data_IF_297091000923
#
_entry.id   IF_297091000923
#
_cell.length_a   1.000
_cell.length_b   1.000
_cell.length_c   1.000
_cell.angle_alpha   90.00
_cell.angle_beta   90.00
_cell.angle_gamma   90.00
#
_symmetry.space_group_name_H-M   'P 1'
#
loop_
_entity.id
_entity.type
_entity.pdbx_description
1 polymer ?
#
# COMPACT_ATOMS: atom_id res chain seq x y z
N UNK A 1 -17.89 54.25 -41.65
CA UNK A 1 -16.63 54.02 -41.44
C UNK A 1 -17.43 53.88 -39.96
N UNK A 2 -18.14 53.10 -39.94
CA UNK A 2 -18.89 52.90 -38.83
C UNK A 2 -19.48 50.76 -38.45
N UNK A 3 -18.56 49.82 -38.28
CA UNK A 3 -18.65 48.59 -39.08
C UNK A 3 -17.42 47.39 -38.14
N UNK A 4 -16.59 48.21 -38.20
CA UNK A 4 -15.42 47.24 -38.08
C UNK A 4 -14.35 46.98 -36.49
N UNK A 5 -15.98 47.60 -35.54
CA UNK A 5 -15.55 47.75 -34.01
C UNK A 5 -16.12 46.39 -32.85
N UNK A 6 -16.88 45.71 -33.74
CA UNK A 6 -18.16 44.87 -32.88
C UNK A 6 -17.53 43.29 -32.62
N UNK A 7 -16.40 43.07 -33.67
CA UNK A 7 -15.76 41.67 -33.30
C UNK A 7 -15.16 41.69 -32.67
N UNK A 8 -14.27 42.48 -31.56
CA UNK A 8 -13.18 42.15 -30.36
C UNK A 8 -13.72 41.63 -29.43
N UNK A 9 -14.99 41.66 -28.78
CA UNK A 9 -15.38 41.39 -27.34
C UNK A 9 -15.88 40.15 -26.89
N UNK A 10 -16.05 39.26 -27.99
CA UNK A 10 -17.05 37.54 -28.27
C UNK A 10 -16.29 36.84 -27.37
N UNK A 11 -14.73 36.66 -27.19
CA UNK A 11 -13.81 36.00 -27.41
C UNK A 11 -12.93 36.00 -25.93
N UNK A 12 -13.60 36.36 -25.01
CA UNK A 12 -13.17 36.21 -23.74
C UNK A 12 -13.86 35.55 -22.48
N UNK A 13 -14.68 34.91 -22.82
CA UNK A 13 -15.40 33.93 -21.89
C UNK A 13 -15.17 32.44 -22.11
N UNK A 14 -14.30 32.49 -22.57
CA UNK A 14 -14.03 30.60 -22.46
C UNK A 14 -13.73 30.57 -20.83
N UNK A 15 -14.41 29.96 -20.32
CA UNK A 15 -14.02 29.09 -18.84
C UNK A 15 -12.96 27.55 -18.96
N UNK A 16 -12.03 27.92 -18.51
CA UNK A 16 -10.98 27.23 -18.79
C UNK A 16 -11.03 25.85 -17.59
N UNK A 17 -12.14 24.65 -17.59
CA UNK A 17 -12.08 24.29 -16.99
C UNK A 17 -10.80 22.83 -16.94
N UNK A 18 -10.48 23.29 -15.92
CA UNK A 18 -9.17 22.80 -15.31
C UNK A 18 -9.31 21.54 -15.32
N UNK A 19 -9.59 20.30 -15.83
CA UNK A 19 -9.42 18.98 -15.67
C UNK A 19 -8.38 18.40 -14.47
N UNK A 20 -8.98 18.13 -13.22
CA UNK A 20 -7.64 17.66 -12.27
C UNK A 20 -7.60 16.30 -12.84
N UNK A 21 -6.61 16.00 -13.86
CA UNK A 21 -6.42 14.63 -14.34
C UNK A 21 -6.13 14.06 -13.20
N UNK A 22 -6.61 12.76 -12.58
CA UNK A 22 -6.20 12.47 -11.62
C UNK A 22 -5.10 11.41 -12.19
N UNK A 23 -4.31 11.10 -11.69
CA UNK A 23 -3.02 10.25 -11.97
C UNK A 23 -3.18 9.10 -12.20
N UNK A 24 -3.01 8.07 -13.46
CA UNK A 24 -3.01 6.98 -13.37
C UNK A 24 -3.03 6.36 -12.24
N UNK A 25 -3.59 5.31 -11.64
CA UNK A 25 -3.69 4.66 -10.47
C UNK A 25 -2.85 3.66 -10.74
N UNK A 26 -0.93 3.57 -10.61
CA UNK A 26 -0.15 3.09 -10.37
C UNK A 26 -0.91 1.27 -10.10
N UNK A 27 -0.74 0.86 -11.05
CA UNK A 27 -1.18 -1.08 -10.63
C UNK A 27 -0.34 -1.97 -11.43
N UNK A 28 1.29 -1.93 -10.72
CA UNK A 28 2.50 -2.62 -11.73
C UNK A 28 1.95 -4.00 -10.97
N UNK A 29 2.47 -5.33 -12.02
CA UNK A 29 2.50 -6.27 -11.74
C UNK A 29 3.92 -7.22 -11.46
N UNK A 30 4.17 -7.72 -10.75
CA UNK A 30 5.70 -8.60 -11.13
C UNK A 30 5.74 -10.33 -10.48
N UNK A 31 6.03 -10.83 -11.08
CA UNK A 31 5.91 -12.35 -11.22
C UNK A 31 7.21 -12.62 -10.37
N UNK A 32 7.13 -13.72 -9.48
CA UNK A 32 7.36 -13.95 -8.61
C UNK A 32 8.48 -15.50 -9.30
N UNK A 33 10.04 -15.53 -9.12
CA UNK A 33 10.34 -16.53 -9.37
C UNK A 33 11.27 -17.07 -8.55
N UNK A 34 11.72 -18.70 -8.30
CA UNK A 34 12.42 -18.91 -7.39
C UNK A 34 12.99 -19.83 -8.43
N UNK A 35 14.11 -20.18 -7.98
CA UNK A 35 15.49 -20.80 -9.17
C UNK A 35 14.59 -20.82 -10.46
N UNK A 36 14.48 -19.66 -10.74
CA UNK A 36 14.27 -19.55 -12.05
C UNK A 36 12.83 -19.65 -12.78
N UNK A 37 11.81 -20.19 -12.17
CA UNK A 37 10.77 -21.23 -11.89
C UNK A 37 10.03 -19.95 -11.75
N UNK A 38 8.98 -19.87 -12.20
CA UNK A 38 7.82 -18.32 -12.26
C UNK A 38 6.81 -19.55 -11.12
N UNK A 39 6.65 -19.12 -9.84
CA UNK A 39 6.22 -19.68 -8.33
C UNK A 39 4.67 -18.58 -8.61
N UNK A 40 4.37 -17.54 -8.89
CA UNK A 40 3.76 -16.56 -8.62
C UNK A 40 3.70 -15.48 -8.98
N UNK A 41 2.96 -14.75 -8.36
CA UNK A 41 2.52 -13.36 -8.86
C UNK A 41 1.81 -12.09 -7.63
N UNK A 42 2.73 -10.72 -7.86
CA UNK A 42 2.41 -9.88 -6.86
C UNK A 42 1.93 -8.51 -7.91
N UNK A 43 0.50 -8.12 -7.30
CA UNK A 43 -0.03 -6.61 -7.73
C UNK A 43 -0.09 -5.67 -6.67
N UNK A 44 0.33 -4.47 -7.13
CA UNK A 44 0.13 -3.27 -6.48
C UNK A 44 -0.95 -2.60 -6.78
N UNK A 45 -1.60 -1.59 -5.98
CA UNK A 45 -2.27 -1.13 -6.76
C UNK A 45 -2.29 0.35 -5.76
N UNK A 46 -2.06 1.41 -6.54
CA UNK A 46 -1.47 2.94 -5.55
C UNK A 46 -2.98 3.79 -6.15
N UNK A 47 -3.16 4.19 -4.31
CA UNK A 47 -4.45 5.28 -4.68
C UNK A 47 -3.78 6.16 -3.53
N UNK A 48 -3.45 7.33 -4.37
CA UNK A 48 -2.79 8.80 -4.22
C UNK A 48 -4.25 9.80 -3.59
N UNK A 49 -4.06 10.29 -2.35
CA UNK A 49 -4.87 11.26 -1.60
C UNK A 49 -3.90 12.56 -1.20
N UNK A 50 -4.61 13.82 -1.18
CA UNK A 50 -4.20 14.45 -0.06
C UNK A 50 -3.45 14.52 0.71
N UNK A 51 -4.32 13.59 1.64
CA UNK A 51 -3.65 13.19 2.90
C UNK A 51 -2.69 12.06 3.11
N UNK A 52 -2.90 11.08 2.10
CA UNK A 52 -1.71 10.26 2.48
C UNK A 52 -1.98 8.81 0.98
N UNK A 53 -0.94 8.31 1.00
CA UNK A 53 -0.34 7.02 -0.43
C UNK A 53 -0.78 5.61 0.31
N UNK A 54 -1.53 5.39 -0.36
CA UNK A 54 -1.98 3.76 0.12
C UNK A 54 -1.47 2.53 -1.06
N UNK A 55 -0.88 2.03 -0.54
CA UNK A 55 -0.47 0.52 -1.44
C UNK A 55 -1.48 -0.42 -0.98
N UNK A 56 -2.22 -0.98 -1.74
CA UNK A 56 -2.52 -2.68 -1.39
C UNK A 56 -2.06 -3.34 -2.53
N UNK A 57 -1.40 -4.15 -1.71
CA UNK A 57 -0.52 -5.35 -2.35
C UNK A 57 -0.99 -6.63 -2.12
N UNK A 58 -1.41 -7.50 -3.30
CA UNK A 58 -1.75 -8.64 -3.08
C UNK A 58 -0.48 -10.13 -3.62
N UNK A 59 -0.18 -10.81 -2.87
CA UNK A 59 0.99 -11.54 -3.06
C UNK A 59 0.73 -12.94 -3.41
N UNK A 60 0.81 -13.49 -4.22
CA UNK A 60 0.34 -14.83 -4.46
C UNK A 60 1.50 -16.13 -5.05
N UNK A 61 1.89 -17.04 -4.15
CA UNK A 61 3.16 -17.74 -4.86
C UNK A 61 2.65 -19.01 -4.59
N UNK A 62 2.92 -20.19 -5.39
CA UNK A 62 3.18 -21.40 -4.70
C UNK A 62 4.38 -22.29 -4.09
N UNK A 63 4.28 -22.66 -2.96
CA UNK A 63 5.67 -23.67 -2.22
C UNK A 63 5.26 -24.77 -2.32
N UNK A 64 5.92 -25.43 -2.62
CA UNK A 64 6.05 -26.77 -2.66
C UNK A 64 4.50 -27.75 -3.47
N UNK A 65 4.32 -26.95 -3.94
CA UNK A 65 2.37 -27.14 -4.74
C UNK A 65 1.56 -26.99 -3.94
N UNK A 66 1.74 -26.00 -2.35
CA UNK A 66 0.92 -25.18 -1.57
C UNK A 66 0.80 -23.97 -1.79
N UNK A 67 -0.26 -23.58 -2.14
CA UNK A 67 -0.94 -22.34 -2.63
C UNK A 67 -0.76 -20.99 -1.38
N UNK A 68 0.34 -20.10 -1.41
CA UNK A 68 0.35 -19.49 -0.18
C UNK A 68 -0.11 -17.61 -0.93
N UNK A 69 -0.72 -17.44 -0.24
CA UNK A 69 -1.62 -15.94 -0.19
C UNK A 69 -1.56 -15.02 0.83
N UNK A 70 -1.49 -13.82 0.57
CA UNK A 70 -0.94 -12.99 1.46
C UNK A 70 -1.38 -11.31 0.89
N UNK A 71 -2.36 -10.67 1.73
CA UNK A 71 -2.48 -9.33 1.54
C UNK A 71 -1.72 -8.25 2.53
N UNK A 72 -1.13 -7.04 1.65
CA UNK A 72 -0.63 -6.29 2.51
C UNK A 72 -1.52 -4.83 2.34
N UNK A 73 -1.47 -3.70 3.44
CA UNK A 73 -2.14 -2.70 2.87
C UNK A 73 -0.84 -1.53 3.75
N UNK A 74 -0.21 -0.86 2.84
CA UNK A 74 0.92 0.15 3.31
C UNK A 74 -0.16 1.62 3.24
N UNK A 75 0.27 2.21 4.46
CA UNK A 75 -0.26 3.65 4.06
C UNK A 75 0.60 4.48 4.67
N UNK A 76 1.05 5.55 3.85
CA UNK A 76 2.43 6.63 4.00
C UNK A 76 2.21 8.01 3.53
N UNK A 77 2.28 9.30 4.12
CA UNK A 77 1.93 10.26 3.92
C UNK A 77 2.88 10.73 2.43
N UNK A 78 1.88 12.08 1.95
CA UNK A 78 2.64 12.38 0.90
C UNK A 78 4.20 12.67 0.51
N UNK A 79 4.58 13.06 1.79
CA UNK A 79 5.76 13.02 1.80
C UNK A 79 6.62 11.67 1.98
N UNK A 80 6.25 10.48 1.84
CA UNK A 80 6.75 8.83 2.39
C UNK A 80 7.01 8.54 3.87
N UNK A 81 6.08 9.13 5.18
CA UNK A 81 6.44 9.10 6.63
C UNK A 81 5.16 7.66 6.75
N UNK A 82 5.71 6.72 6.86
CA UNK A 82 4.43 5.56 7.47
C UNK A 82 3.60 5.79 8.38
N UNK A 83 2.36 5.41 7.67
CA UNK A 83 1.60 5.59 9.09
C UNK A 83 0.83 4.49 9.61
N UNK A 84 0.68 3.26 8.80
CA UNK A 84 -0.02 1.88 8.87
C UNK A 84 0.16 1.19 8.13
N UNK A 85 0.61 -0.51 8.33
CA UNK A 85 1.02 -1.29 7.95
C UNK A 85 -0.22 -2.32 8.02
N UNK A 86 -0.85 -3.13 7.39
CA UNK A 86 -1.63 -4.66 7.79
C UNK A 86 -1.46 -5.07 6.82
N UNK A 87 -1.42 -6.90 7.37
CA UNK A 87 -1.09 -8.03 6.72
C UNK A 87 -1.84 -8.86 6.90
N UNK A 88 -2.42 -9.34 6.17
CA UNK A 88 -3.53 -10.72 6.69
C UNK A 88 -3.41 -12.06 5.53
N UNK A 89 -2.82 -13.29 5.89
CA UNK A 89 -3.10 -14.65 5.06
C UNK A 89 -1.90 -15.22 5.88
N UNK A 90 -0.89 -15.56 4.64
CA UNK A 90 -0.34 -17.12 4.62
C UNK A 90 1.66 -16.10 4.62
N UNK A 91 2.27 -16.76 5.54
CA UNK A 91 3.65 -15.78 5.54
C UNK A 91 5.04 -17.27 4.60
N UNK A 92 4.09 -18.13 5.12
CA UNK A 92 4.44 -19.57 4.65
C UNK A 92 3.11 -20.84 4.38
N UNK A 93 3.25 -21.87 4.26
CA UNK A 93 2.12 -23.40 3.61
C UNK A 93 2.02 -23.44 5.62
N UNK A 94 2.94 -22.72 6.54
CA UNK A 94 2.64 -23.06 7.73
C UNK A 94 2.41 -22.40 9.22
N UNK A 95 2.58 -20.75 8.56
CA UNK A 95 2.33 -19.85 9.22
C UNK A 95 1.11 -18.79 8.60
N UNK A 96 0.44 -18.44 9.26
CA UNK A 96 -0.38 -17.41 9.45
C UNK A 96 -0.04 -16.01 9.64
N UNK A 97 -0.73 -14.40 9.19
CA UNK A 97 -0.09 -13.51 10.07
C UNK A 97 -2.02 -12.46 9.61
N UNK A 98 -1.66 -12.02 10.96
CA UNK A 98 -3.39 -11.53 10.92
C UNK A 98 -3.28 -10.06 11.87
N UNK A 99 -2.16 -9.32 11.10
CA UNK A 99 -1.49 -7.77 12.13
C UNK A 99 -1.89 -6.56 11.56
N UNK A 100 -1.81 -5.70 12.36
CA UNK A 100 -1.99 -4.19 11.93
C UNK A 100 -1.08 -3.23 13.04
N UNK A 101 0.14 -2.58 12.24
CA UNK A 101 0.85 -1.75 13.31
C UNK A 101 0.28 -0.35 12.58
N UNK A 102 0.12 0.25 13.23
CA UNK A 102 -0.43 2.21 13.25
C UNK A 102 1.07 2.80 14.02
N UNK A 103 1.14 3.90 13.29
CA UNK A 103 2.31 4.77 13.57
C UNK A 103 1.77 6.23 13.73
N UNK A 104 1.91 6.91 15.33
CA UNK A 104 1.42 8.46 15.91
C UNK A 104 3.11 8.82 15.76
N UNK A 105 3.44 9.90 14.59
CA UNK A 105 4.45 10.77 15.13
C UNK A 105 5.87 9.95 14.61
N UNK A 106 5.90 8.86 14.05
CA UNK A 106 6.82 8.23 13.50
C UNK A 106 6.98 6.79 14.39
N UNK A 107 5.99 6.90 15.76
CA UNK A 107 6.50 5.68 16.97
C UNK A 107 5.31 4.45 16.59
N UNK A 108 5.71 3.21 16.95
CA UNK A 108 4.25 2.42 17.04
C UNK A 108 3.29 3.49 17.67
N UNK A 109 2.20 3.62 18.10
CA UNK A 109 1.03 3.61 18.52
C UNK A 109 0.19 2.29 18.96
N UNK A 110 0.07 1.84 18.19
CA UNK A 110 -0.71 0.32 18.58
C UNK A 110 -0.23 -0.70 17.59
N UNK A 111 0.10 -1.60 17.90
CA UNK A 111 -0.11 -3.37 16.99
C UNK A 111 -0.95 -4.51 17.50
N UNK A 112 -1.79 -4.82 16.71
CA UNK A 112 -2.44 -6.12 17.11
C UNK A 112 -1.64 -7.60 16.11
N UNK A 113 -0.62 -7.81 17.14
CA UNK A 113 -0.18 -8.76 16.70
C UNK A 113 -0.51 -10.37 17.26
N UNK A 114 -1.18 -11.83 16.02
CA UNK A 114 -1.46 -12.65 15.90
C UNK A 114 -0.19 -13.58 16.36
N UNK A 115 -0.50 -14.49 17.61
CA UNK A 115 0.26 -15.42 17.44
C UNK A 115 0.22 -16.44 16.42
N UNK A 116 1.15 -17.13 15.39
CA UNK A 116 1.46 -17.59 15.38
C UNK A 116 2.10 -18.78 16.13
N UNK A 117 1.44 -20.07 16.59
CA UNK A 117 1.21 -20.99 16.92
C UNK A 117 2.76 -21.50 17.78
N UNK A 118 3.21 -22.56 18.24
CA UNK A 118 2.99 -22.67 19.38
C UNK A 118 4.43 -21.76 20.32
N UNK A 119 4.66 -20.53 19.37
CA UNK A 119 5.69 -20.03 19.62
C UNK A 119 5.37 -18.49 20.40
N UNK A 120 4.97 -19.25 22.27
CA UNK A 120 4.30 -18.64 23.01
C UNK A 120 5.90 -17.52 23.26
N UNK A 121 6.01 -16.12 23.18
CA UNK A 121 7.52 -15.78 23.58
C UNK A 121 7.17 -14.08 23.51
N UNK A 122 5.38 -13.40 23.39
CA UNK A 122 5.60 -12.04 22.88
C UNK A 122 3.78 -11.57 23.71
N UNK A 123 3.61 -12.13 25.10
CA UNK A 123 2.71 -12.02 25.90
C UNK A 123 2.90 -10.84 27.08
N UNK A 124 4.12 -10.64 27.34
CA UNK A 124 4.46 -9.18 27.76
C UNK A 124 5.78 -8.62 27.23
N UNK A 125 5.36 -7.79 26.55
CA UNK A 125 6.66 -6.45 26.32
C UNK A 125 6.73 -5.30 27.04
N UNK A 126 6.97 -4.91 27.36
CA UNK A 126 7.08 -3.09 28.08
C UNK A 126 6.70 -2.20 26.32
N UNK A 127 6.18 -1.65 26.15
CA UNK A 127 5.99 -0.49 24.91
C UNK A 127 7.81 0.23 25.05
N UNK A 128 8.22 -0.10 24.13
CA UNK A 128 9.42 0.90 23.72
C UNK A 128 11.01 0.13 23.02
N UNK A 129 10.48 -1.00 22.62
CA UNK A 129 11.90 -2.44 21.97
C UNK A 129 11.23 -2.77 21.00
N UNK A 130 12.24 -2.92 19.80
CA UNK A 130 11.91 -3.95 18.62
C UNK A 130 13.38 -4.41 18.70
N UNK A 131 13.45 -5.95 19.03
CA UNK A 131 14.09 -7.16 19.12
C UNK A 131 14.79 -7.15 17.73
N UNK A 132 15.69 -7.51 17.44
CA UNK A 132 16.25 -7.79 16.18
C UNK A 132 16.74 -9.53 16.19
N UNK A 133 16.47 -10.36 15.49
CA UNK A 133 16.83 -11.72 15.49
C UNK A 133 15.21 -12.03 15.09
N UNK A 134 14.80 -12.91 14.04
CA UNK A 134 15.40 -13.98 13.48
C UNK A 134 14.23 -15.16 13.59
N UNK A 135 14.08 -15.55 12.22
CA UNK A 135 13.25 -16.77 12.04
C UNK A 135 14.23 -17.69 11.56
#
# INVERSE_FOLDING_TARGET
MLQKRLLAAALALLPAASHAQQAPADSPTFLLHKFAQRIGKETYRLTRTAQAHTYDVDFKFVDRVSPVALRAQLAVTPAGEPLRLAVKGQTSRFSSINDTVRLDGGRPASASMTPCGPCRWWAELPRGEIPGGGC
#
